data_IF_315391763105
#
_entry.id   IF_315391763105
#
_cell.length_a   1.000
_cell.length_b   1.000
_cell.length_c   1.000
_cell.angle_alpha   90.00
_cell.angle_beta   90.00
_cell.angle_gamma   90.00
#
_symmetry.space_group_name_H-M   'P 1'
#
loop_
_entity.id
_entity.type
_entity.pdbx_description
1 polymer ?
#
# COMPACT_ATOMS: atom_id res chain seq x y z
N UNK A 1 43.78 45.55 20.71
CA UNK A 1 43.32 44.99 19.48
C UNK A 1 42.42 43.94 19.38
N UNK A 2 40.76 43.97 19.78
CA UNK A 2 40.27 42.82 20.03
C UNK A 2 40.07 41.97 18.75
N UNK A 3 40.70 40.71 18.77
CA UNK A 3 40.15 40.00 17.80
C UNK A 3 38.98 39.10 17.59
N UNK A 4 37.84 39.55 16.62
CA UNK A 4 36.94 39.02 16.26
C UNK A 4 37.10 37.60 16.13
N UNK A 5 36.70 36.40 17.28
CA UNK A 5 36.37 35.08 16.56
C UNK A 5 35.13 34.78 15.61
N UNK A 6 35.37 34.18 14.56
CA UNK A 6 33.97 33.85 13.83
C UNK A 6 32.90 32.84 14.31
N UNK A 7 31.71 32.86 13.68
CA UNK A 7 30.52 31.97 14.26
C UNK A 7 31.26 30.89 13.56
N UNK A 8 30.98 29.47 14.28
CA UNK A 8 30.80 28.03 13.82
C UNK A 8 29.01 27.90 14.04
N UNK A 9 28.44 27.93 12.99
CA UNK A 9 27.72 26.94 13.06
C UNK A 9 27.80 25.91 12.95
N UNK A 10 26.57 25.16 13.84
CA UNK A 10 26.63 23.53 14.19
C UNK A 10 25.19 23.37 13.45
N UNK A 11 25.39 23.10 12.12
CA UNK A 11 23.65 22.68 11.59
C UNK A 11 23.91 20.84 12.05
N UNK A 12 22.97 21.11 12.47
CA UNK A 12 22.82 19.12 13.18
C UNK A 12 21.69 18.91 11.85
N UNK A 13 22.23 18.47 10.85
CA UNK A 13 21.84 17.86 10.07
C UNK A 13 21.66 16.20 9.70
N UNK A 14 20.48 16.08 9.26
CA UNK A 14 19.93 14.69 8.60
C UNK A 14 20.38 13.03 9.81
N UNK A 15 19.45 12.84 10.20
CA UNK A 15 18.87 12.02 10.55
C UNK A 15 17.33 11.67 10.45
N UNK A 16 16.71 12.09 9.36
CA UNK A 16 15.08 11.39 8.85
C UNK A 16 15.98 10.21 8.22
N UNK A 17 15.55 9.17 9.57
CA UNK A 17 15.64 7.63 9.08
C UNK A 17 14.44 7.29 8.06
N UNK A 18 15.02 7.06 6.64
CA UNK A 18 14.00 7.05 6.07
C UNK A 18 13.54 5.88 5.85
N UNK A 19 12.44 5.21 6.47
CA UNK A 19 11.88 4.16 6.70
C UNK A 19 11.91 3.23 5.35
N UNK A 20 12.45 2.19 5.17
CA UNK A 20 12.71 0.95 4.08
C UNK A 20 11.24 0.93 3.64
N UNK A 21 11.21 1.24 2.31
CA UNK A 21 9.82 0.97 1.61
C UNK A 21 10.49 -0.33 1.09
N UNK A 22 9.75 -1.28 1.95
CA UNK A 22 9.82 -2.53 1.33
C UNK A 22 8.51 -3.11 0.22
N UNK A 23 9.27 -3.08 -1.17
CA UNK A 23 8.74 -3.62 -2.27
C UNK A 23 8.68 -5.15 -2.59
N UNK A 24 7.07 -5.90 -1.98
CA UNK A 24 6.65 -6.97 -2.64
C UNK A 24 5.76 -7.26 -3.17
N UNK A 25 6.05 -7.94 -4.55
CA UNK A 25 5.11 -8.64 -5.23
C UNK A 25 4.41 -9.91 -4.76
N UNK A 26 3.32 -9.91 -4.96
CA UNK A 26 2.53 -10.84 -4.71
C UNK A 26 1.29 -11.49 -6.15
N UNK A 27 1.86 -12.51 -6.82
CA UNK A 27 0.97 -12.76 -8.38
C UNK A 27 1.37 -11.42 -8.96
N UNK A 28 0.44 -11.09 -9.85
CA UNK A 28 0.53 -9.61 -10.71
C UNK A 28 0.12 -8.55 -9.97
N UNK A 29 0.16 -8.52 -8.16
CA UNK A 29 0.23 -7.30 -7.90
C UNK A 29 1.51 -6.86 -7.27
N UNK A 30 1.75 -5.62 -7.45
CA UNK A 30 2.83 -4.29 -6.30
C UNK A 30 2.23 -4.16 -5.16
N UNK A 31 2.89 -4.36 -4.16
CA UNK A 31 2.46 -3.04 -3.27
C UNK A 31 3.57 -2.80 -2.57
N UNK A 32 3.49 -1.51 -1.84
CA UNK A 32 4.44 -0.86 -1.43
C UNK A 32 4.24 -0.77 0.49
N UNK A 33 5.01 -1.59 1.22
CA UNK A 33 4.46 -0.83 2.40
C UNK A 33 5.24 0.24 3.08
N UNK A 34 4.42 0.83 3.85
CA UNK A 34 5.06 1.90 5.12
C UNK A 34 4.24 1.56 6.13
N UNK A 35 5.21 2.73 7.35
CA UNK A 35 4.52 2.35 8.88
C UNK A 35 3.30 3.20 8.42
N UNK A 36 2.12 1.95 9.34
CA UNK A 36 0.77 2.48 9.24
C UNK A 36 -0.12 1.90 7.93
N UNK A 37 0.66 1.90 6.90
CA UNK A 37 -0.51 1.72 5.51
C UNK A 37 0.29 1.08 4.60
N UNK A 38 -0.17 0.56 3.84
CA UNK A 38 0.18 0.13 2.43
C UNK A 38 -0.35 0.70 1.53
N UNK A 39 0.10 0.76 -0.08
CA UNK A 39 -0.13 1.35 -1.25
C UNK A 39 -0.15 -0.25 -1.77
N UNK A 40 -1.33 -0.60 -2.47
CA UNK A 40 -1.39 -1.78 -3.77
C UNK A 40 -1.54 -0.89 -4.95
N UNK A 41 -0.63 -1.62 -5.85
CA UNK A 41 -0.79 -1.17 -7.45
C UNK A 41 -1.43 -2.18 -8.14
N UNK A 42 -2.32 -3.27 -8.43
CA UNK A 42 -2.94 -4.02 -8.56
C UNK A 42 -3.22 -4.20 -9.90
N UNK A 43 -2.39 -5.05 -10.89
CA UNK A 43 -2.25 -5.36 -12.38
C UNK A 43 -3.36 -6.03 -12.52
N UNK A 44 -4.74 -5.34 -13.37
CA UNK A 44 -5.29 -6.53 -13.85
C UNK A 44 -4.92 -7.45 -14.90
N UNK A 45 -5.94 -8.90 -14.91
CA UNK A 45 -5.33 -9.38 -16.06
C UNK A 45 -5.88 -8.97 -17.73
N UNK A 46 -7.10 -7.97 -17.78
CA UNK A 46 -7.61 -7.01 -18.92
C UNK A 46 -7.67 -6.00 -18.41
N UNK A 47 -7.23 -4.74 -18.92
CA UNK A 47 -8.26 -3.62 -18.94
C UNK A 47 -9.43 -3.51 -19.08
N UNK A 48 -10.48 -4.51 -19.68
CA UNK A 48 -11.84 -4.17 -19.77
C UNK A 48 -12.53 -4.60 -18.70
N UNK A 49 -12.07 -5.23 -17.68
CA UNK A 49 -12.42 -5.90 -16.23
C UNK A 49 -12.59 -5.25 -15.45
N UNK A 50 -13.65 -5.01 -14.44
CA UNK A 50 -13.88 -4.32 -13.31
C UNK A 50 -13.04 -4.83 -12.29
N UNK A 51 -12.83 -4.27 -11.46
CA UNK A 51 -11.93 -4.47 -10.05
C UNK A 51 -12.50 -3.90 -9.09
N UNK A 52 -12.45 -5.23 -7.59
CA UNK A 52 -12.64 -4.49 -6.76
C UNK A 52 -11.84 -5.17 -6.05
N UNK A 53 -10.87 -3.80 -4.99
CA UNK A 53 -10.24 -4.17 -3.62
C UNK A 53 -10.63 -4.46 -2.78
N UNK A 54 -11.06 -5.28 -1.61
CA UNK A 54 -11.47 -5.01 -0.17
C UNK A 54 -10.62 -5.80 1.19
N UNK A 55 -10.08 -5.56 1.95
CA UNK A 55 -10.15 -6.10 3.62
C UNK A 55 -11.32 -6.84 4.11
N UNK A 56 -11.07 -7.59 4.63
CA UNK A 56 -12.22 -7.86 5.83
C UNK A 56 -13.31 -6.96 6.21
N UNK A 57 -12.59 -5.88 6.27
CA UNK A 57 -13.64 -4.50 7.11
C UNK A 57 -13.89 -3.64 5.88
N UNK A 58 -14.49 -4.43 5.27
CA UNK A 58 -15.05 -3.69 3.67
C UNK A 58 -16.24 -2.73 3.99
N UNK A 59 -16.60 -2.93 4.96
CA UNK A 59 -17.92 -1.61 5.30
C UNK A 59 -17.38 -0.41 5.75
N UNK A 60 -15.85 -0.11 5.96
CA UNK A 60 -15.69 0.72 6.54
C UNK A 60 -14.96 1.43 5.66
N UNK A 61 -15.16 3.03 5.72
CA UNK A 61 -14.58 3.57 4.53
C UNK A 61 -12.85 3.51 4.00
N UNK A 62 -12.86 3.49 3.11
CA UNK A 62 -11.13 3.36 2.43
C UNK A 62 -10.96 1.91 2.14
N UNK A 63 -11.88 0.82 3.03
CA UNK A 63 -11.15 -0.83 3.05
C UNK A 63 -11.91 -1.01 2.33
N UNK A 64 -12.43 -0.63 0.95
CA UNK A 64 -12.65 -1.32 0.08
C UNK A 64 -13.08 -0.60 -1.26
N UNK A 65 -12.35 -0.64 -2.03
CA UNK A 65 -12.71 0.55 -3.39
C UNK A 65 -13.01 -0.50 -4.85
N UNK A 66 -13.92 -0.56 -5.55
CA UNK A 66 -14.23 -0.32 -7.19
C UNK A 66 -13.63 0.38 -7.82
N UNK A 67 -13.02 -0.32 -8.96
CA UNK A 67 -12.32 0.51 -10.03
C UNK A 67 -12.85 -0.38 -11.59
N UNK A 68 -13.31 0.80 -12.23
CA UNK A 68 -14.03 0.82 -13.49
C UNK A 68 -13.07 0.58 -14.41
N UNK A 69 -13.64 -0.10 -15.39
CA UNK A 69 -13.03 -0.60 -17.06
C UNK A 69 -12.08 0.63 -17.37
N UNK A 70 -10.50 0.35 -17.62
CA UNK A 70 -9.41 1.24 -18.09
C UNK A 70 -8.83 2.12 -16.96
N UNK A 71 -9.53 2.02 -15.46
CA UNK A 71 -9.22 3.07 -14.50
C UNK A 71 -7.79 2.11 -13.54
N UNK A 72 -7.17 2.63 -13.24
CA UNK A 72 -6.08 2.29 -12.30
C UNK A 72 -6.34 1.55 -11.46
N UNK A 73 -5.77 0.62 -10.99
CA UNK A 73 -6.38 0.06 -9.84
C UNK A 73 -5.57 0.10 -8.38
N UNK A 74 -5.44 1.36 -8.08
CA UNK A 74 -4.62 1.95 -6.81
C UNK A 74 -5.19 2.19 -5.73
N UNK A 75 -4.90 1.64 -4.58
CA UNK A 75 -5.39 1.78 -3.22
C UNK A 75 -4.58 2.05 -2.24
N UNK A 76 -4.91 2.52 -0.84
CA UNK A 76 -4.23 2.79 0.12
C UNK A 76 -5.03 2.24 0.84
N UNK A 77 -4.18 1.38 1.96
CA UNK A 77 -4.98 1.14 3.09
C UNK A 77 -4.08 0.97 4.61
N UNK A 78 -4.71 1.33 5.25
CA UNK A 78 -4.40 2.22 6.78
C UNK A 78 -4.88 0.77 7.54
N UNK A 79 -3.58 0.28 8.28
CA UNK A 79 -3.50 -1.54 8.55
C UNK A 79 -4.63 -0.81 9.87
N UNK A 80 -4.30 -0.13 10.73
CA UNK A 80 -5.45 0.36 12.00
C UNK A 80 -6.84 0.61 11.79
N UNK A 81 -7.36 1.12 10.81
CA UNK A 81 -8.55 1.09 10.32
C UNK A 81 -9.27 -0.24 9.17
N UNK A 82 -8.42 -0.64 8.77
CA UNK A 82 -8.75 -1.88 7.73
C UNK A 82 -8.59 -3.10 7.88
N UNK A 83 -7.49 -3.56 9.01
CA UNK A 83 -6.81 -4.86 9.52
C UNK A 83 -6.76 -4.80 10.93
N UNK A 84 -7.30 -3.80 11.89
CA UNK A 84 -6.77 -4.03 13.42
C UNK A 84 -5.54 -3.37 13.70
N UNK A 85 -4.45 -3.19 12.82
CA UNK A 85 -3.32 -3.01 12.86
C UNK A 85 -2.71 -3.92 12.42
N UNK A 86 -2.91 -4.96 11.72
CA UNK A 86 -2.47 -6.16 11.19
C UNK A 86 -1.63 -5.94 10.20
N UNK A 87 -0.23 -5.94 9.91
CA UNK A 87 0.72 -5.38 8.50
C UNK A 87 0.80 -7.11 7.79
N UNK A 88 0.34 -8.23 8.32
CA UNK A 88 0.18 -9.48 7.36
C UNK A 88 -1.42 -9.54 7.45
N UNK A 89 -2.46 -9.90 6.43
CA UNK A 89 -3.42 -9.96 5.76
C UNK A 89 -3.70 -10.46 4.51
N UNK A 90 -4.79 -11.16 4.21
CA UNK A 90 -5.45 -11.14 3.28
C UNK A 90 -6.62 -9.99 2.40
N UNK A 91 -5.99 -9.52 1.37
CA UNK A 91 -7.03 -8.68 0.50
C UNK A 91 -7.64 -9.46 -0.95
N UNK A 92 -9.24 -9.02 -0.62
CA UNK A 92 -9.61 -10.06 -1.41
C UNK A 92 -9.98 -9.36 -2.87
N UNK A 93 -9.63 -10.02 -3.97
CA UNK A 93 -9.56 -9.60 -4.71
C UNK A 93 -11.08 -9.89 -6.15
N UNK A 94 -11.77 -9.02 -6.49
CA UNK A 94 -12.86 -9.57 -7.05
C UNK A 94 -13.17 -9.02 -8.54
N UNK A 95 -12.11 -9.71 -9.49
CA UNK A 95 -12.65 -9.04 -10.92
C UNK A 95 -13.88 -9.59 -11.95
N UNK A 96 -14.73 -8.79 -12.35
CA UNK A 96 -15.96 -8.93 -13.08
C UNK A 96 -15.61 -8.60 -14.14
N UNK A 97 -15.91 -9.68 -15.22
CA UNK A 97 -15.67 -8.94 -16.74
C UNK A 97 -18.00 -8.58 -17.00
N UNK A 98 -17.95 -7.39 -17.66
CA UNK A 98 -18.57 -6.60 -17.81
C UNK A 98 -19.24 -7.49 -18.83
N UNK A 99 -20.82 -7.45 -18.29
CA UNK A 99 -21.77 -8.91 -19.20
C UNK A 99 -21.60 -10.19 -18.71
N UNK A 100 -20.97 -10.95 -18.06
CA UNK A 100 -20.45 -12.27 -17.26
C UNK A 100 -21.33 -12.42 -16.34
N UNK A 101 -22.08 -13.13 -15.63
CA UNK A 101 -22.59 -13.47 -14.13
C UNK A 101 -21.57 -13.79 -13.33
N UNK A 102 -19.97 -14.13 -13.88
CA UNK A 102 -19.43 -14.91 -12.94
C UNK A 102 -18.44 -13.85 -12.35
N UNK A 103 -17.87 -13.87 -11.09
CA UNK A 103 -17.22 -13.21 -10.33
C UNK A 103 -16.22 -13.71 -10.12
N UNK A 104 -14.80 -13.54 -10.48
CA UNK A 104 -13.38 -14.03 -10.53
C UNK A 104 -13.09 -13.73 -8.94
N UNK A 105 -13.19 -14.08 -7.73
CA UNK A 105 -12.84 -13.97 -6.66
C UNK A 105 -11.77 -14.94 -6.60
N UNK A 106 -10.49 -14.07 -5.88
CA UNK A 106 -9.37 -14.66 -5.23
C UNK A 106 -9.03 -13.70 -3.67
N UNK A 107 -8.28 -13.95 -2.89
CA UNK A 107 -7.34 -13.45 -2.04
C UNK A 107 -6.04 -13.12 -2.65
N UNK A 108 -4.86 -12.44 -2.26
CA UNK A 108 -4.14 -11.96 -2.18
C UNK A 108 -3.15 -11.98 -0.52
N UNK A 109 -2.45 -12.46 -0.08
CA UNK A 109 -1.58 -12.89 0.69
C UNK A 109 -0.54 -11.76 0.70
N UNK A 110 -0.70 -10.35 1.76
CA UNK A 110 -0.16 -9.16 1.87
C UNK A 110 0.69 -9.47 3.13
N UNK A 111 2.07 -9.21 3.37
CA UNK A 111 3.12 -9.06 4.11
C UNK A 111 3.57 -8.40 4.42
N UNK A 112 3.72 -6.97 5.14
CA UNK A 112 4.32 -5.66 5.12
C UNK A 112 4.69 -5.65 6.86
N UNK A 113 5.50 -6.57 7.00
CA UNK A 113 6.43 -7.12 7.93
C UNK A 113 7.55 -5.83 7.92
N UNK A 114 7.96 -4.79 8.78
CA UNK A 114 8.95 -3.84 9.01
C UNK A 114 9.96 -4.71 9.68
N UNK A 115 10.63 -5.71 8.74
CA UNK A 115 11.73 -5.98 9.72
C UNK A 115 12.86 -5.03 9.15
N UNK A 116 14.03 -4.60 10.03
CA UNK A 116 14.88 -3.99 9.78
C UNK A 116 16.07 -4.54 9.31
N UNK A 117 16.35 -3.53 7.73
CA UNK A 117 17.45 -4.48 6.93
C UNK A 117 18.46 -4.87 8.00
N UNK A 118 18.72 -6.12 8.12
CA UNK A 118 19.92 -6.13 9.07
C UNK A 118 21.35 -6.57 8.40
#
# INVERSE_FOLDING_TARGET
>A
MKTKVLCAIAIIAFSCVISVMSYRTAGTSKYDCFPGYMKIDFDRRTPLHEVTLSTNSFQTPGCSKKFMPGEPAVMEINFEKCTGGAENFKLNVGEFKPGEMDQSLYSLDIYCENKPIA
#
